data_IF_940130588129
#
_entry.id   IF_940130588129
#
_cell.length_a   1.000
_cell.length_b   1.000
_cell.length_c   1.000
_cell.angle_alpha   90.00
_cell.angle_beta   90.00
_cell.angle_gamma   90.00
#
_symmetry.space_group_name_H-M   'P 1'
#
loop_
_entity.id
_entity.type
_entity.pdbx_description
1 polymer ?
#
# COMPACT_ATOMS: atom_id res chain seq x y z
N UNK A 1 2.50 -23.20 -11.58
CA UNK A 1 1.40 -22.38 -11.93
C UNK A 1 1.33 -21.13 -11.84
N UNK A 2 0.83 -20.19 -12.78
CA UNK A 2 0.68 -19.09 -12.50
C UNK A 2 -0.16 -18.19 -12.52
N UNK A 3 -0.42 -17.30 -11.19
CA UNK A 3 -1.41 -16.62 -11.10
C UNK A 3 -1.52 -15.05 -11.15
N UNK A 4 -2.65 -14.28 -11.78
CA UNK A 4 -2.75 -12.97 -11.67
C UNK A 4 -3.52 -11.97 -10.95
N UNK A 5 -2.86 -11.08 -10.09
CA UNK A 5 -3.32 -10.70 -8.81
C UNK A 5 -3.94 -8.92 -9.26
N UNK A 6 -5.29 -8.82 -9.24
CA UNK A 6 -5.15 -7.15 -9.10
C UNK A 6 -4.64 -6.58 -7.71
N UNK A 7 -4.19 -5.80 -7.69
CA UNK A 7 -3.26 -5.18 -6.00
C UNK A 7 -3.43 -3.22 -6.43
N UNK A 8 -2.79 -2.75 -5.26
CA UNK A 8 -2.97 -1.77 -5.69
C UNK A 8 -4.24 -1.16 -5.14
N UNK A 9 -4.45 0.20 -5.56
CA UNK A 9 -5.68 1.17 -5.53
C UNK A 9 -7.17 0.79 -5.56
N UNK A 10 -7.00 -0.17 -6.92
CA UNK A 10 -7.71 -0.98 -7.05
C UNK A 10 -9.19 -2.23 -6.55
N UNK A 11 -7.73 -2.40 -5.55
CA UNK A 11 -8.62 -3.77 -4.59
C UNK A 11 -8.17 -3.53 -3.33
N UNK A 12 -7.55 -1.98 -2.65
CA UNK A 12 -7.17 -2.02 -1.48
C UNK A 12 -8.58 -0.79 -1.03
N UNK A 13 -9.47 -0.33 -1.81
CA UNK A 13 -10.72 -0.05 -1.44
C UNK A 13 -10.49 1.65 -0.93
N UNK A 14 -9.81 2.09 -1.30
CA UNK A 14 -9.05 3.43 -1.21
C UNK A 14 -8.40 3.78 -2.80
N UNK A 15 -8.96 3.48 -3.84
CA UNK A 15 -8.95 3.73 -5.40
C UNK A 15 -9.92 5.16 -5.71
N UNK A 16 -9.68 5.99 -6.37
CA UNK A 16 -10.85 7.07 -7.26
C UNK A 16 -11.04 6.53 -8.53
N UNK A 17 -11.88 7.21 -9.10
CA UNK A 17 -12.25 6.71 -10.23
C UNK A 17 -11.38 7.10 -11.61
N UNK A 18 -10.66 7.33 -11.54
CA UNK A 18 -9.56 7.19 -12.76
C UNK A 18 -7.81 7.12 -12.30
N UNK A 19 -7.75 5.88 -10.98
CA UNK A 19 -7.17 5.18 -11.04
C UNK A 19 -6.58 4.06 -12.36
N UNK A 20 -5.27 3.78 -12.21
CA UNK A 20 -4.65 3.01 -13.16
C UNK A 20 -4.76 1.42 -12.27
N UNK A 21 -4.68 0.65 -13.10
CA UNK A 21 -5.14 -1.03 -12.33
C UNK A 21 -3.93 -1.46 -12.16
N UNK A 22 -3.37 -1.60 -11.12
CA UNK A 22 -2.40 -2.19 -10.24
C UNK A 22 -2.75 -3.89 -10.47
N UNK A 23 -1.66 -4.65 -11.42
CA UNK A 23 -1.73 -6.09 -11.13
C UNK A 23 -0.07 -6.85 -10.63
N UNK A 24 -0.19 -7.80 -10.14
CA UNK A 24 0.96 -9.00 -10.00
C UNK A 24 0.78 -10.00 -10.42
N UNK A 25 1.58 -10.22 -11.54
CA UNK A 25 1.98 -12.06 -11.99
C UNK A 25 2.23 -12.92 -11.01
N UNK A 26 1.86 -13.55 -10.34
CA UNK A 26 2.96 -14.35 -9.96
C UNK A 26 3.19 -15.77 -10.56
N UNK A 27 4.50 -15.98 -10.73
CA UNK A 27 4.53 -17.42 -11.47
C UNK A 27 5.52 -18.13 -10.51
N UNK A 28 5.85 -17.96 -9.80
CA UNK A 28 6.66 -19.04 -8.63
C UNK A 28 6.06 -18.90 -7.31
N UNK A 29 6.64 -19.90 -6.14
CA UNK A 29 6.10 -19.32 -5.00
C UNK A 29 7.24 -18.98 -4.29
N UNK A 30 8.62 -18.88 -5.38
CA UNK A 30 9.78 -18.91 -4.53
C UNK A 30 9.92 -16.70 -4.80
N UNK A 31 10.90 -16.24 -4.05
CA UNK A 31 11.38 -14.80 -4.01
C UNK A 31 12.12 -14.84 -5.68
N UNK A 32 11.97 -13.75 -6.55
CA UNK A 32 12.47 -14.11 -7.85
C UNK A 32 13.10 -12.99 -7.47
N UNK A 33 14.76 -12.58 -8.16
CA UNK A 33 15.26 -10.77 -8.53
C UNK A 33 14.63 -10.72 -9.07
N UNK A 34 14.09 -9.01 -8.53
CA UNK A 34 13.16 -8.51 -9.60
C UNK A 34 14.06 -7.70 -10.37
N UNK A 35 15.52 -7.68 -10.48
CA UNK A 35 16.11 -6.71 -11.33
C UNK A 35 16.24 -7.95 -12.46
N UNK A 36 16.66 -9.16 -12.48
CA UNK A 36 17.21 -10.09 -13.90
C UNK A 36 16.23 -10.80 -14.09
N UNK A 37 15.23 -11.49 -13.07
CA UNK A 37 14.56 -12.72 -13.56
C UNK A 37 12.84 -12.05 -13.58
N UNK A 38 12.88 -11.48 -13.15
CA UNK A 38 11.14 -10.83 -12.75
C UNK A 38 10.84 -9.87 -14.28
N UNK A 39 11.97 -9.26 -14.56
CA UNK A 39 12.56 -8.26 -15.44
C UNK A 39 12.70 -9.37 -16.96
N UNK A 40 13.21 -9.81 -17.06
CA UNK A 40 13.13 -11.11 -18.21
C UNK A 40 11.62 -11.74 -18.41
N UNK A 41 10.76 -12.08 -17.43
CA UNK A 41 9.53 -12.40 -17.21
C UNK A 41 9.14 -11.24 -18.32
N UNK A 42 8.72 -10.52 -17.75
CA UNK A 42 7.92 -9.07 -18.04
C UNK A 42 8.53 -8.90 -19.29
N UNK A 43 9.91 -8.78 -20.02
CA UNK A 43 10.09 -8.94 -21.66
C UNK A 43 9.46 -9.63 -22.26
N UNK A 44 9.68 -11.40 -21.90
CA UNK A 44 9.14 -12.13 -22.60
C UNK A 44 7.20 -11.58 -23.10
N UNK A 45 6.99 -11.09 -21.57
CA UNK A 45 5.18 -10.94 -21.68
C UNK A 45 4.97 -9.99 -22.67
N UNK A 46 6.25 -9.18 -22.56
CA UNK A 46 5.65 -6.91 -23.41
C UNK A 46 5.74 -7.96 -25.09
N UNK A 47 6.79 -9.47 -25.19
CA UNK A 47 6.73 -9.79 -26.86
C UNK A 47 5.72 -10.33 -27.14
N UNK A 48 4.99 -11.30 -25.81
CA UNK A 48 3.56 -11.91 -26.57
C UNK A 48 2.63 -10.77 -26.61
N UNK A 49 2.32 -9.74 -25.58
CA UNK A 49 1.28 -8.93 -25.62
C UNK A 49 1.20 -8.48 -26.79
N UNK A 50 2.44 -7.66 -27.57
CA UNK A 50 2.91 -6.68 -28.94
C UNK A 50 2.02 -7.75 -29.92
N UNK A 51 1.59 -8.70 -29.90
CA UNK A 51 1.10 -10.00 -30.83
C UNK A 51 -0.35 -10.01 -30.23
N UNK A 52 -1.01 -9.34 -29.46
CA UNK A 52 -2.21 -9.72 -29.47
C UNK A 52 -3.57 -8.65 -29.69
N UNK A 53 -2.54 -7.43 -30.50
CA UNK A 53 -3.95 -6.53 -31.06
C UNK A 53 -4.60 -5.71 -30.10
N UNK A 54 -4.72 -5.81 -28.76
CA UNK A 54 -5.71 -5.39 -28.06
C UNK A 54 -4.63 -4.63 -26.51
N UNK A 55 -3.79 -4.15 -27.03
CA UNK A 55 -3.03 -3.35 -26.09
C UNK A 55 -2.24 -2.52 -26.56
N UNK A 56 -2.48 -0.96 -26.35
CA UNK A 56 -1.21 0.52 -26.63
C UNK A 56 -0.51 0.65 -25.89
N UNK A 57 0.46 1.83 -26.11
CA UNK A 57 1.14 2.09 -25.33
C UNK A 57 1.79 1.55 -24.26
N UNK A 58 2.46 0.44 -24.96
CA UNK A 58 3.54 -0.66 -24.07
C UNK A 58 4.64 -0.22 -23.50
N UNK A 59 4.93 -0.27 -22.49
CA UNK A 59 7.03 0.75 -22.05
C UNK A 59 6.79 -0.56 -20.99
N UNK A 60 8.10 -0.73 -20.89
CA UNK A 60 8.74 -1.18 -19.72
C UNK A 60 9.61 -0.70 -18.89
N UNK A 61 9.08 -0.28 -17.85
CA UNK A 61 9.85 0.77 -16.72
C UNK A 61 11.23 0.03 -15.93
N UNK A 62 12.10 -0.23 -16.08
CA UNK A 62 13.52 -0.63 -15.50
C UNK A 62 13.79 0.11 -14.37
N UNK A 63 12.77 -0.61 -13.14
CA UNK A 63 13.35 0.29 -11.74
C UNK A 63 13.61 -0.90 -11.33
N UNK A 64 13.74 -0.16 -9.57
CA UNK A 64 14.17 -1.85 -8.67
C UNK A 64 13.17 -2.45 -8.54
N UNK A 65 11.81 -1.98 -8.66
CA UNK A 65 10.67 -2.96 -9.05
C UNK A 65 9.99 -3.17 -10.56
N UNK A 66 10.40 -3.73 -11.54
CA UNK A 66 10.42 -3.20 -12.95
C UNK A 66 9.12 -3.68 -13.06
N UNK A 67 8.04 -2.64 -14.07
CA UNK A 67 6.38 -2.59 -14.18
C UNK A 67 6.42 -2.78 -16.04
N UNK A 68 6.03 -3.24 -16.20
CA UNK A 68 5.01 -3.64 -17.70
C UNK A 68 3.95 -2.41 -17.75
N UNK A 69 4.09 -1.33 -18.02
CA UNK A 69 3.14 -0.40 -18.25
C UNK A 69 2.14 -1.00 -19.32
N UNK A 70 1.19 -0.41 -19.79
CA UNK A 70 -0.01 -0.39 -21.16
C UNK A 70 -1.31 -0.17 -20.98
N UNK A 71 -2.08 0.26 -21.77
CA UNK A 71 -3.27 0.49 -22.14
C UNK A 71 -4.07 -0.59 -22.78
N UNK A 72 -4.72 -0.70 -22.16
CA UNK A 72 -6.33 -1.61 -22.92
C UNK A 72 -6.45 -0.75 -23.41
N UNK A 73 -6.86 -1.50 -25.58
CA UNK A 73 -7.40 -0.82 -26.00
C UNK A 73 -9.09 -0.11 -25.83
N UNK A 74 -9.85 -1.48 -25.71
CA UNK A 74 -11.34 -1.85 -25.26
C UNK A 74 -11.93 -0.93 -24.46
N UNK A 75 -11.43 -0.89 -22.87
CA UNK A 75 -11.76 -0.32 -21.72
C UNK A 75 -10.91 0.81 -21.11
N UNK A 76 -10.13 1.75 -22.21
CA UNK A 76 -9.20 2.23 -22.08
C UNK A 76 -8.58 2.57 -20.86
N UNK A 77 -8.25 1.35 -20.06
CA UNK A 77 -7.59 1.74 -18.25
C UNK A 77 -6.28 1.36 -19.01
N UNK A 78 -5.63 2.35 -18.41
CA UNK A 78 -4.30 2.20 -17.92
C UNK A 78 -3.60 1.02 -17.00
N UNK A 79 -2.96 0.09 -17.30
CA UNK A 79 -2.59 -1.04 -16.08
C UNK A 79 -1.16 -0.83 -16.09
N UNK A 80 -0.65 -0.93 -14.63
CA UNK A 80 0.78 -1.53 -14.11
C UNK A 80 0.71 -3.03 -14.07
N UNK A 81 1.66 -3.55 -14.72
CA UNK A 81 1.78 -4.94 -14.28
C UNK A 81 3.44 -5.49 -14.04
N UNK A 82 3.40 -5.94 -12.60
CA UNK A 82 4.70 -6.22 -11.88
C UNK A 82 4.91 -7.75 -11.77
N UNK A 83 6.00 -8.49 -11.63
CA UNK A 83 6.39 -9.95 -11.76
C UNK A 83 6.27 -10.48 -10.06
N UNK A 84 5.85 -11.31 -9.43
CA UNK A 84 6.34 -11.88 -8.25
C UNK A 84 6.35 -10.93 -6.89
N UNK A 85 6.26 -9.89 -7.00
CA UNK A 85 5.96 -8.55 -5.76
C UNK A 85 5.01 -9.01 -4.97
N UNK A 86 5.34 -10.53 -3.93
CA UNK A 86 4.20 -10.88 -3.15
C UNK A 86 3.90 -9.98 -1.60
N UNK A 87 4.67 -8.57 -2.08
CA UNK A 87 4.67 -7.75 -0.70
C UNK A 87 3.80 -7.15 -1.15
N UNK A 88 3.09 -6.14 -2.71
CA UNK A 88 2.59 -5.82 -2.89
C UNK A 88 0.72 -6.26 -2.76
N UNK A 89 1.08 -7.80 -3.12
CA UNK A 89 -0.46 -8.73 -2.20
C UNK A 89 -0.91 -8.34 -1.01
N UNK A 90 -0.07 -8.83 0.14
CA UNK A 90 -0.14 -8.80 1.18
C UNK A 90 -0.59 -7.32 1.81
N UNK A 91 0.32 -6.49 0.97
CA UNK A 91 -0.04 -4.95 1.58
C UNK A 91 -1.67 -4.72 1.03
N UNK A 92 -1.83 -5.01 -0.32
CA UNK A 92 -3.31 -4.53 0.08
C UNK A 92 -4.37 -5.93 0.48
N UNK A 93 -4.12 -6.99 0.74
CA UNK A 93 -4.88 -7.09 1.60
C UNK A 93 -5.29 -6.86 2.66
N UNK A 94 -3.82 -6.09 3.63
CA UNK A 94 -3.97 -6.07 4.41
C UNK A 94 -5.02 -4.22 4.61
N UNK A 95 -4.75 -3.10 3.89
CA UNK A 95 -5.30 -2.49 3.79
C UNK A 95 -7.27 -3.10 2.93
N UNK A 96 -7.22 -3.40 2.53
CA UNK A 96 -8.82 -3.88 1.84
C UNK A 96 -9.54 -4.15 3.20
N UNK A 97 -8.74 -5.10 4.60
CA UNK A 97 -9.00 -5.29 5.32
C UNK A 97 -9.52 -4.19 6.44
N UNK A 98 -8.35 -3.14 6.56
CA UNK A 98 -8.75 -1.80 7.42
C UNK A 98 -9.88 -1.05 6.42
N UNK A 99 -9.92 -1.25 5.33
CA UNK A 99 -11.08 -0.16 4.86
C UNK A 99 -12.61 -0.77 4.93
N UNK A 100 -12.42 -2.40 5.88
CA UNK A 100 -13.92 -2.79 5.98
C UNK A 100 -14.53 -2.53 7.34
N UNK A 101 -13.54 -1.82 8.45
CA UNK A 101 -13.78 -2.30 9.64
C UNK A 101 -14.55 -0.88 10.16
N UNK A 102 -14.39 0.17 9.74
CA UNK A 102 -14.93 1.18 9.99
C UNK A 102 -15.52 2.20 8.00
N UNK A 103 -16.55 2.82 8.06
CA UNK A 103 -17.66 3.46 7.25
C UNK A 103 -15.97 4.83 7.06
N UNK A 104 -15.99 5.19 8.07
CA UNK A 104 -15.38 6.44 7.90
C UNK A 104 -13.81 6.36 7.78
N UNK A 105 -13.19 5.12 7.40
CA UNK A 105 -11.50 4.96 6.96
C UNK A 105 -11.51 5.34 5.61
N UNK A 106 -12.56 5.01 4.67
CA UNK A 106 -12.52 5.12 2.87
C UNK A 106 -12.69 6.83 2.93
N UNK A 107 -13.39 7.64 3.22
CA UNK A 107 -13.31 8.64 3.06
C UNK A 107 -12.47 9.68 3.71
N UNK A 108 -11.86 9.11 5.06
CA UNK A 108 -10.90 10.10 5.39
C UNK A 108 -9.71 10.02 4.98
N UNK A 109 -9.56 9.01 4.09
CA UNK A 109 -8.12 8.88 3.28
C UNK A 109 -8.52 9.59 1.64
N UNK A 110 -9.60 9.18 1.39
CA UNK A 110 -10.06 9.99 0.44
C UNK A 110 -9.31 11.92 0.61
N UNK A 111 -10.22 12.24 1.68
CA UNK A 111 -10.01 13.54 1.98
C UNK A 111 -8.68 13.92 2.17
N UNK A 112 -7.65 13.14 2.70
CA UNK A 112 -5.95 13.21 2.79
C UNK A 112 -5.60 13.23 1.68
N UNK A 113 -5.86 12.10 0.80
CA UNK A 113 -4.89 12.46 -0.34
C UNK A 113 -5.54 13.70 -1.55
N UNK A 114 -6.99 14.07 -1.28
CA UNK A 114 -7.17 15.17 -1.56
C UNK A 114 -6.53 16.37 -1.21
N UNK A 115 -6.67 17.09 -0.45
CA UNK A 115 -5.79 17.55 0.24
C UNK A 115 -4.27 17.26 0.39
N UNK A 116 -3.43 16.45 0.14
CA UNK A 116 -2.39 16.42 0.29
C UNK A 116 -1.80 16.83 -1.43
N UNK A 117 -2.63 16.27 -2.46
CA UNK A 117 -2.52 16.72 -3.67
C UNK A 117 -3.31 17.92 -4.21
N UNK A 118 -4.16 18.86 -3.22
CA UNK A 118 -4.03 20.49 -3.81
C UNK A 118 -2.76 20.80 -3.03
N UNK A 119 -2.20 20.67 -1.87
CA UNK A 119 -1.11 21.17 -1.25
C UNK A 119 0.75 20.80 -2.42
N UNK A 120 0.18 20.32 -3.44
CA UNK A 120 1.21 19.44 -4.13
C UNK A 120 2.17 18.55 -3.53
N UNK A 121 1.54 17.82 -2.22
CA UNK A 121 2.74 16.96 -1.63
C UNK A 121 2.61 15.32 -1.66
N UNK A 122 1.28 15.08 -2.45
CA UNK A 122 0.99 13.87 -2.96
C UNK A 122 1.35 13.02 -4.47
N UNK A 123 3.15 13.33 -4.34
CA UNK A 123 3.59 12.68 -5.99
C UNK A 123 5.10 12.16 -5.46
N UNK A 124 5.29 10.79 -5.29
CA UNK A 124 6.55 9.82 -4.93
C UNK A 124 7.71 10.41 -6.41
N UNK A 125 7.08 10.70 -7.76
CA UNK A 125 8.12 11.33 -8.82
C UNK A 125 8.43 12.12 -8.06
N UNK A 126 7.72 13.57 -7.30
CA UNK A 126 8.28 14.64 -6.99
C UNK A 126 9.08 14.68 -5.49
N UNK A 127 9.65 13.59 -5.28
CA UNK A 127 9.70 13.01 -4.01
C UNK A 127 9.72 13.94 -2.61
N UNK A 128 7.97 14.10 -2.65
CA UNK A 128 7.23 13.97 -1.77
C UNK A 128 6.38 13.00 -1.21
N UNK A 129 5.14 12.89 -0.35
CA UNK A 129 4.55 11.96 0.32
C UNK A 129 3.79 10.96 -0.76
N UNK A 130 4.32 9.67 -0.70
CA UNK A 130 3.28 8.67 -1.80
C UNK A 130 1.93 8.76 -1.57
N UNK A 131 0.95 7.99 -1.85
CA UNK A 131 0.07 8.08 -1.70
C UNK A 131 -0.38 7.13 -0.83
N UNK A 132 0.48 5.72 -1.01
CA UNK A 132 0.49 4.62 0.31
C UNK A 132 0.92 5.04 1.17
N UNK A 133 1.82 5.92 1.22
CA UNK A 133 2.28 6.57 2.89
C UNK A 133 1.65 7.13 3.43
N UNK A 134 -0.03 8.19 2.54
CA UNK A 134 -0.65 8.60 3.30
C UNK A 134 -1.86 7.90 3.67
N UNK A 135 -1.95 6.39 3.26
CA UNK A 135 -3.39 5.56 4.19
C UNK A 135 -2.50 5.11 5.15
N UNK A 136 -1.16 4.61 5.03
CA UNK A 136 -0.39 4.46 6.06
C UNK A 136 -0.69 4.81 6.91
N UNK A 137 -0.35 6.36 7.10
CA UNK A 137 -0.53 7.62 7.94
C UNK A 137 -1.79 7.67 8.61
N UNK A 138 -2.68 7.45 8.21
CA UNK A 138 -4.32 7.61 8.07
C UNK A 138 -4.38 6.18 8.91
N UNK A 139 -3.76 5.51 8.49
CA UNK A 139 -4.22 3.97 9.37
C UNK A 139 -4.09 4.01 10.92
N UNK A 140 -2.17 4.81 11.36
CA UNK A 140 -1.97 4.82 12.29
C UNK A 140 -2.37 6.20 13.21
N UNK A 141 -3.00 7.23 12.57
CA UNK A 141 -3.80 7.86 13.53
C UNK A 141 -5.00 7.36 13.59
N UNK A 142 -5.50 7.02 13.06
CA UNK A 142 -7.22 5.81 13.74
C UNK A 142 -6.36 4.70 14.73
N UNK A 143 -5.32 3.74 14.47
CA UNK A 143 -4.60 3.10 15.46
C UNK A 143 -4.42 3.51 16.62
N UNK A 144 -3.47 5.07 17.00
CA UNK A 144 -2.67 5.08 18.25
C UNK A 144 -2.36 6.42 17.98
N UNK A 145 -3.31 7.46 17.15
CA UNK A 145 -3.20 8.85 17.38
C UNK A 145 -4.82 9.04 18.20
N UNK A 146 -5.51 8.64 18.07
CA UNK A 146 -7.10 8.82 19.41
C UNK A 146 -6.70 8.30 20.27
N UNK A 147 -7.73 9.30 21.04
CA UNK A 147 -7.59 8.94 22.92
C UNK A 147 -8.51 7.33 22.56
N UNK A 148 -9.88 6.97 21.94
CA UNK A 148 -10.16 5.99 21.58
C UNK A 148 -10.46 5.56 19.94
N UNK A 149 -9.31 4.67 20.01
CA UNK A 149 -8.63 3.85 18.55
C UNK A 149 -10.37 3.79 17.98
N UNK A 150 -10.04 4.03 16.98
CA UNK A 150 -10.95 3.86 15.63
C UNK A 150 -10.60 2.31 14.77
N UNK A 151 -9.34 2.20 15.06
CA UNK A 151 -8.89 0.96 14.51
C UNK A 151 -8.20 0.16 15.07
N UNK A 152 -8.03 -1.12 15.11
CA UNK A 152 -7.18 -2.47 15.98
C UNK A 152 -5.78 -2.55 15.06
N UNK A 153 -5.07 -3.35 15.82
CA UNK A 153 -3.87 -3.65 15.04
C UNK A 153 -4.41 -4.50 14.84
N UNK A 154 -3.93 -4.79 13.19
CA UNK A 154 -4.71 -6.19 12.65
C UNK A 154 -3.56 -7.15 12.55
N UNK A 155 -2.31 -7.05 12.97
CA UNK A 155 -1.61 -7.88 13.18
C UNK A 155 -1.24 -8.71 14.59
N UNK A 156 -2.11 -8.17 15.61
CA UNK A 156 -1.56 -8.41 16.67
C UNK A 156 -3.43 -9.07 16.97
N UNK A 157 -4.48 -8.66 16.08
CA UNK A 157 -5.51 -8.99 16.30
C UNK A 157 -6.04 -10.79 15.55
N UNK A 158 -5.55 -10.57 14.62
CA UNK A 158 -5.60 -11.78 13.95
C UNK A 158 -4.03 -11.99 13.16
N UNK A 159 -3.39 -12.53 13.98
CA UNK A 159 -2.09 -13.08 13.29
C UNK A 159 -1.90 -13.99 12.37
N UNK A 160 -2.64 -15.02 12.76
CA UNK A 160 -2.87 -16.11 11.49
C UNK A 160 -3.43 -15.65 10.05
N UNK A 161 -4.07 -14.16 10.31
CA UNK A 161 -4.88 -13.79 8.95
C UNK A 161 -3.35 -13.30 8.19
N UNK A 162 -2.68 -12.30 8.73
CA UNK A 162 -1.39 -11.20 8.67
C UNK A 162 -0.38 -11.59 8.61
N UNK A 163 -0.08 -12.72 9.14
CA UNK A 163 1.19 -13.50 9.22
C UNK A 163 2.11 -13.05 7.86
N UNK A 164 3.48 -12.99 7.79
CA UNK A 164 4.50 -12.99 6.90
C UNK A 164 4.74 -14.28 5.70
N UNK A 165 4.75 -15.78 6.99
CA UNK A 165 4.43 -16.72 6.47
C UNK A 165 3.87 -17.02 5.75
N UNK A 166 2.20 -16.55 5.49
CA UNK A 166 1.09 -16.95 4.43
C UNK A 166 1.47 -17.16 2.82
N UNK A 167 1.34 -17.99 2.43
CA UNK A 167 1.75 -18.34 1.03
C UNK A 167 0.60 -17.54 0.31
N UNK A 168 0.95 -16.57 -0.73
CA UNK A 168 0.41 -15.37 -0.99
C UNK A 168 -0.64 -16.15 -2.56
N UNK A 169 -0.01 -17.21 -2.80
CA UNK A 169 -0.90 -17.98 -4.18
C UNK A 169 -2.18 -17.83 -3.44
N UNK A 170 -2.64 -18.44 -1.89
CA UNK A 170 -3.82 -18.72 -1.21
C UNK A 170 -4.00 -17.80 -0.14
N UNK A 171 -3.91 -16.67 -0.55
CA UNK A 171 -4.42 -15.62 0.40
C UNK A 171 -5.73 -15.28 -0.48
N UNK A 172 -6.96 -14.97 0.65
CA UNK A 172 -8.42 -14.51 0.36
C UNK A 172 -7.97 -12.60 -0.26
N UNK A 173 -7.64 -12.10 -1.22
CA UNK A 173 -7.24 -10.64 -0.97
C UNK A 173 -8.90 -9.92 -0.58
N UNK A 174 -10.23 -10.37 -1.06
CA UNK A 174 -11.46 -9.95 -1.39
C UNK A 174 -12.10 -10.51 0.53
N UNK A 175 -11.52 -11.15 0.65
CA UNK A 175 -12.22 -11.97 2.15
C UNK A 175 -12.86 -10.95 3.15
N UNK A 176 -13.86 -10.93 3.30
CA UNK A 176 -15.04 -10.03 4.57
C UNK A 176 -14.04 -10.05 6.24
N UNK A 177 -13.47 -9.17 6.56
CA UNK A 177 -13.16 -8.97 7.57
C UNK A 177 -14.56 -9.03 9.00
N UNK A 178 -14.07 -10.05 10.22
CA UNK A 178 -15.39 -9.82 10.94
C UNK A 178 -15.42 -8.34 11.74
N UNK A 179 -16.84 -8.08 11.95
CA UNK A 179 -17.42 -6.77 12.57
C UNK A 179 -16.28 -6.56 13.69
N UNK A 180 -15.84 -5.17 13.40
CA UNK A 180 -15.17 -4.48 14.62
C UNK A 180 -15.95 -3.40 15.04
N UNK A 181 -16.07 -2.92 16.09
CA UNK A 181 -16.86 -1.58 16.66
C UNK A 181 -15.98 -0.86 17.86
N UNK A 182 -15.58 0.48 17.28
CA UNK A 182 -15.45 1.22 18.02
C UNK A 182 -15.91 1.96 18.64
N UNK A 183 -15.90 2.36 20.07
CA UNK A 183 -16.56 3.09 21.16
C UNK A 183 -16.28 4.63 20.46
N UNK A 184 -15.33 4.70 19.46
CA UNK A 184 -14.81 6.53 18.89
C UNK A 184 -16.47 7.08 18.52
N UNK A 185 -16.71 7.74 18.50
CA UNK A 185 -18.01 8.88 18.42
C UNK A 185 -17.47 10.26 17.35
N UNK A 186 -16.17 10.43 16.95
CA UNK A 186 -16.33 11.53 16.10
C UNK A 186 -15.81 11.31 15.10
N UNK A 187 -16.97 12.20 14.47
CA UNK A 187 -17.18 12.38 12.86
C UNK A 187 -16.15 12.86 11.86
N UNK A 188 -16.17 12.27 10.91
CA UNK A 188 -15.18 12.48 9.81
C UNK A 188 -14.40 13.71 9.53
N UNK A 189 -14.88 15.28 10.20
CA UNK A 189 -14.64 16.32 10.01
C UNK A 189 -13.93 16.39 11.24
N UNK A 190 -13.73 16.08 12.10
CA UNK A 190 -13.31 16.12 13.08
C UNK A 190 -12.10 15.00 13.30
N UNK A 191 -12.14 13.56 12.52
CA UNK A 191 -11.09 12.94 12.68
C UNK A 191 -10.34 13.66 11.42
N UNK A 192 -10.49 14.28 10.59
CA UNK A 192 -9.85 14.81 10.07
C UNK A 192 -8.95 15.92 10.21
N UNK A 193 -9.59 17.46 11.20
CA UNK A 193 -8.85 17.88 11.73
C UNK A 193 -7.92 17.23 12.96
N UNK A 194 -8.33 16.44 13.42
CA UNK A 194 -7.29 15.90 14.34
C UNK A 194 -6.59 15.28 13.88
N UNK A 195 -6.21 14.78 12.87
CA UNK A 195 -5.56 13.70 11.67
C UNK A 195 -4.23 15.26 11.35
N UNK A 196 -4.88 16.33 11.24
CA UNK A 196 -3.38 17.54 10.93
C UNK A 196 -3.29 17.75 12.08
N UNK A 197 -3.89 17.79 12.96
CA UNK A 197 -3.33 18.11 14.13
C UNK A 197 -2.34 17.18 14.92
N UNK A 198 -2.47 16.33 14.75
CA UNK A 198 -1.62 14.88 15.20
C UNK A 198 -0.36 15.01 14.59
N UNK A 199 -0.13 15.54 12.94
CA UNK A 199 1.13 15.43 12.45
C UNK A 199 1.85 16.73 12.54
N UNK A 200 1.07 18.09 12.79
CA UNK A 200 1.25 19.04 12.87
C UNK A 200 2.07 19.53 14.08
N UNK A 201 1.48 18.59 15.32
CA UNK A 201 1.75 19.49 16.63
C UNK A 201 2.09 18.16 17.58
N UNK A 202 1.67 17.30 17.18
CA UNK A 202 1.85 15.64 18.52
C UNK A 202 2.69 14.22 17.70
N UNK A 203 2.79 14.57 16.84
CA UNK A 203 3.82 13.40 16.25
C UNK A 203 5.28 13.97 15.69
N UNK A 204 6.75 13.23 17.23
CA UNK A 204 7.93 13.51 17.07
C UNK A 204 8.40 12.69 15.89
N UNK A 205 8.08 13.30 14.65
CA UNK A 205 9.27 12.55 13.65
C UNK A 205 10.28 12.33 13.64
N UNK A 206 11.15 13.35 14.45
CA UNK A 206 12.68 12.53 14.77
C UNK A 206 12.89 12.21 15.54
N UNK A 207 12.16 11.17 16.78
CA UNK A 207 12.36 10.30 17.50
C UNK A 207 11.25 9.06 16.84
N UNK A 208 10.26 9.12 16.87
CA UNK A 208 9.45 8.03 16.19
C UNK A 208 9.24 7.70 14.63
N UNK A 209 9.18 6.76 14.29
CA UNK A 209 8.42 5.81 13.50
C UNK A 209 6.84 5.48 13.76
N UNK A 210 6.45 5.71 12.43
CA UNK A 210 4.96 4.79 12.37
C UNK A 210 4.89 3.78 11.82
N UNK A 211 4.25 2.77 12.68
CA UNK A 211 4.28 1.36 12.75
C UNK A 211 2.87 0.83 12.57
N UNK A 212 2.46 0.54 11.52
CA UNK A 212 1.02 0.02 11.70
C UNK A 212 0.57 -1.70 12.31
N UNK A 213 2.20 -2.16 11.70
CA UNK A 213 2.31 -3.33 12.54
C UNK A 213 2.26 -3.65 13.74
N UNK A 214 2.93 -2.58 14.61
CA UNK A 214 3.04 -3.12 16.03
C UNK A 214 1.60 -2.32 16.34
N UNK A 215 0.62 -0.79 15.67
CA UNK A 215 0.05 -0.23 15.92
C UNK A 215 -0.25 0.41 16.89
N UNK A 216 1.08 1.70 16.31
CA UNK A 216 1.59 2.73 17.60
C UNK A 216 3.25 3.14 16.86
N UNK A 217 4.12 3.32 17.72
CA UNK A 217 5.08 4.27 17.05
C UNK A 217 6.18 2.97 17.42
N UNK A 218 7.36 3.07 16.99
CA UNK A 218 9.02 2.46 17.59
C UNK A 218 9.92 3.63 17.17
N UNK A 219 10.51 3.66 18.24
CA UNK A 219 11.90 4.53 17.90
C UNK A 219 13.00 4.16 16.75
N UNK A 220 12.87 5.57 16.29
CA UNK A 220 13.55 5.41 14.68
C UNK A 220 14.99 4.80 14.74
N UNK A 221 15.80 5.21 15.90
CA UNK A 221 17.04 4.66 15.91
C UNK A 221 17.13 3.29 15.70
N UNK A 222 16.13 2.82 16.40
CA UNK A 222 15.85 0.71 16.84
C UNK A 222 15.54 0.71 14.93
N UNK A 223 14.67 1.25 14.64
CA UNK A 223 14.41 0.89 13.13
C UNK A 223 15.63 1.04 12.30
N UNK A 224 16.62 2.48 12.39
CA UNK A 224 17.58 2.19 11.39
C UNK A 224 18.79 1.00 11.73
N UNK A 225 18.91 0.25 12.83
CA UNK A 225 19.89 -0.98 13.04
C UNK A 225 19.42 -2.23 12.79
N UNK A 226 18.08 -2.30 12.72
CA UNK A 226 17.38 -3.43 11.74
C UNK A 226 17.85 -4.03 10.75
N UNK A 227 18.82 -5.10 10.67
CA UNK A 227 19.37 -5.95 9.60
C UNK A 227 18.60 -6.85 8.78
N UNK A 228 17.82 -5.95 7.71
CA UNK A 228 17.25 -7.11 6.88
C UNK A 228 17.52 -6.40 4.98
N UNK A 229 17.83 -7.60 4.22
CA UNK A 229 18.22 -7.23 2.85
C UNK A 229 17.37 -5.87 1.94
N UNK A 230 16.53 -5.65 2.85
CA UNK A 230 15.54 -4.44 1.73
C UNK A 230 15.92 -3.05 2.87
N UNK A 231 16.54 -3.09 4.27
CA UNK A 231 17.04 -2.00 4.96
C UNK A 231 18.27 -1.62 4.70
N UNK A 232 18.36 -0.18 3.78
CA UNK A 232 18.94 0.72 4.05
C UNK A 232 18.96 1.84 4.94
N UNK A 233 19.65 1.99 6.05
CA UNK A 233 19.69 2.67 7.39
C UNK A 233 19.46 4.39 6.41
N UNK A 234 19.72 4.73 5.11
CA UNK A 234 19.74 6.15 4.51
C UNK A 234 18.13 6.37 3.82
N UNK A 235 17.02 4.88 4.37
CA UNK A 235 15.64 5.36 4.09
C UNK A 235 14.85 6.20 4.92
N UNK A 236 15.84 6.20 6.23
CA UNK A 236 14.76 6.43 7.61
C UNK A 236 15.26 7.54 7.96
N UNK A 237 15.06 9.18 6.23
CA UNK A 237 15.20 10.13 6.59
C UNK A 237 14.84 11.43 7.60
N UNK A 238 13.09 10.92 7.13
CA UNK A 238 12.50 12.49 7.09
C UNK A 238 10.79 11.58 7.63
N UNK A 239 10.36 10.88 6.61
CA UNK A 239 9.06 10.00 6.71
C UNK A 239 9.13 9.21 6.98
N UNK A 240 9.23 8.32 8.36
CA UNK A 240 9.18 6.97 8.34
C UNK A 240 8.21 6.09 8.91
N UNK A 241 7.85 5.35 7.73
CA UNK A 241 6.32 4.43 7.96
C UNK A 241 7.08 3.02 7.73
N UNK A 242 6.41 2.38 8.61
CA UNK A 242 6.30 0.61 8.57
C UNK A 242 4.87 0.05 8.39
#
# INVERSE_FOLDING_TARGET
>A
MCRLFVVGSSLSGFGANSSDVDMCLMVTPRDLDQRNEAQAVLRLLQRELNNCGFVEKMELITAKVPILKFRDLRTKIDVDLNCNNSVGIRNTHLLNAYSQLDWRVRPLVLVVKLWAQHHHINNAKDMTISSYSLVLMVIHYLQYGLEVPLLPCLHKAFPDKFSSSNHVFRMPVTERMPLFVSNNKQTLGELFLGFLEYYAHKFMFIENSISIRTGGILPTDECRYVRTRKNDSRMWKYLCIE
#
